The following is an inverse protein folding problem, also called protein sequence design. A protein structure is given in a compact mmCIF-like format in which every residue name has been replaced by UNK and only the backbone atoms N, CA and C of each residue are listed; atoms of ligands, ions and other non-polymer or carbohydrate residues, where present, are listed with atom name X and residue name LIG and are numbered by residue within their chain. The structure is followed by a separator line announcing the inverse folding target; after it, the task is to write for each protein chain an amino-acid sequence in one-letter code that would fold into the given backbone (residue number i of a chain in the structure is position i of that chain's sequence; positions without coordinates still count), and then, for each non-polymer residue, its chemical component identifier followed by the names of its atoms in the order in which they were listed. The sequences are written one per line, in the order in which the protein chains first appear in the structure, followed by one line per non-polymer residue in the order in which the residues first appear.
data_IF_593548193759
#
_entry.id   IF_593548193759
#
_cell.length_a   1.000
_cell.length_b   1.000
_cell.length_c   1.000
_cell.angle_alpha   90.00
_cell.angle_beta   90.00
_cell.angle_gamma   90.00
#
_symmetry.space_group_name_H-M   'P 1'
#
loop_
_entity.id
_entity.type
_entity.pdbx_description
1 polymer ?
#
# COMPACT_ATOMS: atom_id res chain seq x y z
N UNK A 1 -101.35 -3.74 43.14
CA UNK A 1 -100.67 -5.14 43.77
C UNK A 1 -100.38 -5.51 42.43
N UNK A 2 -98.88 -5.57 42.13
CA UNK A 2 -97.93 -6.39 40.94
C UNK A 2 -96.64 -5.87 41.16
N UNK A 3 -96.18 -6.56 42.04
CA UNK A 3 -94.53 -6.30 42.55
C UNK A 3 -94.12 -7.31 40.68
N UNK A 4 -92.97 -6.51 40.21
CA UNK A 4 -92.20 -7.56 39.17
C UNK A 4 -90.60 -7.30 39.62
N UNK A 5 -90.21 -8.32 40.10
CA UNK A 5 -88.73 -8.73 40.43
C UNK A 5 -87.72 -8.51 39.20
N UNK A 6 -86.87 -7.72 39.15
CA UNK A 6 -85.63 -7.50 37.94
C UNK A 6 -84.87 -8.65 38.29
N UNK A 7 -84.72 -9.26 37.07
CA UNK A 7 -83.28 -10.46 37.50
C UNK A 7 -81.60 -9.44 37.19
N UNK A 8 -81.47 -10.09 38.14
CA UNK A 8 -79.38 -9.52 38.10
C UNK A 8 -79.04 -9.99 37.07
N UNK A 9 -78.67 -9.60 36.34
CA UNK A 9 -77.67 -9.95 34.77
C UNK A 9 -76.25 -9.97 35.89
N UNK A 10 -75.79 -10.40 36.39
CA UNK A 10 -74.19 -10.93 36.31
C UNK A 10 -73.46 -10.72 35.20
N UNK A 11 -72.71 -9.81 35.19
CA UNK A 11 -71.77 -9.78 33.93
C UNK A 11 -70.33 -10.33 34.67
N UNK A 12 -70.50 -11.92 33.80
CA UNK A 12 -68.99 -12.42 34.09
C UNK A 12 -68.29 -12.14 32.94
N UNK A 13 -67.04 -10.93 33.54
CA UNK A 13 -66.18 -10.79 32.11
C UNK A 13 -65.32 -11.89 32.32
N UNK A 14 -64.88 -12.40 31.07
CA UNK A 14 -63.43 -13.74 31.16
C UNK A 14 -62.42 -12.84 30.93
N UNK A 15 -61.91 -12.63 31.50
CA UNK A 15 -60.37 -11.78 31.17
C UNK A 15 -59.82 -13.17 31.54
N UNK A 16 -59.16 -13.82 30.69
CA UNK A 16 -58.77 -14.97 30.14
C UNK A 16 -57.58 -14.94 28.82
N UNK A 17 -57.33 -14.21 28.00
CA UNK A 17 -56.81 -14.75 26.72
C UNK A 17 -55.64 -12.88 26.56
N UNK A 18 -55.50 -12.14 27.08
CA UNK A 18 -54.49 -11.18 26.45
C UNK A 18 -53.14 -11.72 26.75
N UNK A 19 -52.78 -12.18 27.95
CA UNK A 19 -51.29 -12.37 28.79
C UNK A 19 -50.43 -13.17 27.92
N UNK A 20 -51.03 -14.38 27.49
CA UNK A 20 -50.50 -15.13 26.99
C UNK A 20 -50.33 -14.66 25.67
N UNK A 21 -50.85 -14.24 25.12
CA UNK A 21 -50.63 -13.08 24.11
C UNK A 21 -49.23 -11.96 24.16
N UNK A 22 -49.72 -11.10 24.50
CA UNK A 22 -48.49 -10.16 24.92
C UNK A 22 -47.49 -10.71 25.24
N UNK A 23 -47.21 -12.13 26.57
CA UNK A 23 -46.26 -12.69 26.52
C UNK A 23 -45.19 -13.22 25.68
N UNK A 24 -46.48 -13.94 24.78
CA UNK A 24 -45.80 -14.40 23.04
C UNK A 24 -45.00 -13.43 22.30
N UNK A 25 -45.80 -12.70 22.20
CA UNK A 25 -45.36 -10.97 21.35
C UNK A 25 -43.70 -10.66 21.79
N UNK A 26 -43.87 -10.45 23.32
CA UNK A 26 -42.80 -9.81 23.84
C UNK A 26 -41.66 -10.87 23.47
N UNK A 27 -41.66 -11.91 23.69
CA UNK A 27 -41.03 -13.12 23.63
C UNK A 27 -40.10 -13.05 22.28
N UNK A 28 -41.26 -12.71 21.22
CA UNK A 28 -40.71 -12.38 19.85
C UNK A 28 -39.54 -11.80 19.31
N UNK A 29 -40.31 -10.56 19.62
CA UNK A 29 -39.60 -9.14 19.69
C UNK A 29 -38.03 -9.55 20.47
N UNK A 30 -38.16 -9.80 21.81
CA UNK A 30 -36.64 -10.23 22.08
C UNK A 30 -35.86 -11.22 21.24
N UNK A 31 -36.14 -12.21 20.97
CA UNK A 31 -35.77 -13.06 20.05
C UNK A 31 -35.15 -12.54 18.73
N UNK A 32 -36.09 -11.28 18.01
CA UNK A 32 -36.03 -10.50 17.01
C UNK A 32 -34.61 -9.62 16.91
N UNK A 33 -34.86 -8.64 18.24
CA UNK A 33 -33.89 -8.07 18.72
C UNK A 33 -32.59 -8.67 18.95
N UNK A 34 -32.19 -10.06 19.65
CA UNK A 34 -30.85 -10.37 19.77
C UNK A 34 -30.42 -11.14 18.60
N UNK A 35 -31.60 -11.17 17.59
CA UNK A 35 -30.90 -12.06 16.48
C UNK A 35 -30.16 -10.93 15.98
N UNK A 36 -30.56 -9.82 15.74
CA UNK A 36 -30.31 -8.56 14.55
C UNK A 36 -29.12 -7.79 15.76
N UNK A 37 -28.94 -8.09 16.71
CA UNK A 37 -27.86 -7.86 17.36
C UNK A 37 -26.43 -8.60 17.49
N UNK A 38 -27.30 -10.01 17.59
CA UNK A 38 -26.38 -11.04 16.57
C UNK A 38 -25.66 -10.80 15.49
N UNK A 39 -26.68 -10.35 14.42
CA UNK A 39 -26.24 -10.19 12.95
C UNK A 39 -25.27 -9.14 12.47
N UNK A 40 -25.65 -7.83 13.56
CA UNK A 40 -25.00 -6.95 13.78
C UNK A 40 -23.02 -6.82 13.86
N UNK A 41 -23.37 -7.89 15.09
CA UNK A 41 -21.96 -8.12 15.65
C UNK A 41 -21.40 -9.09 14.93
N UNK A 42 -21.50 -10.08 14.17
CA UNK A 42 -21.36 -11.22 13.36
C UNK A 42 -20.86 -10.44 11.94
N UNK A 43 -21.74 -9.36 11.48
CA UNK A 43 -20.87 -8.66 10.37
C UNK A 43 -20.42 -7.02 10.46
N UNK A 44 -20.46 -7.00 11.91
CA UNK A 44 -18.91 -5.99 12.36
C UNK A 44 -17.76 -6.59 12.13
N UNK A 45 -17.79 -8.20 12.34
CA UNK A 45 -16.79 -8.77 12.45
C UNK A 45 -16.27 -9.17 10.94
N UNK A 46 -17.48 -9.07 10.04
CA UNK A 46 -16.89 -9.23 8.85
C UNK A 46 -16.47 -8.21 7.65
N UNK A 47 -16.94 -6.66 8.54
CA UNK A 47 -16.99 -5.38 7.93
C UNK A 47 -15.57 -4.90 9.15
N UNK A 48 -14.52 -5.33 9.40
CA UNK A 48 -13.52 -4.55 9.51
C UNK A 48 -12.95 -4.52 8.10
N UNK A 49 -13.11 -3.06 7.76
CA UNK A 49 -11.39 -2.27 6.38
C UNK A 49 -10.79 -3.11 6.70
N UNK A 50 -9.96 -3.73 5.95
CA UNK A 50 -8.18 -4.05 5.47
C UNK A 50 -7.88 -3.08 6.76
N UNK A 51 -7.82 -3.35 8.14
CA UNK A 51 -6.96 -2.68 8.52
C UNK A 51 -5.63 -1.93 8.41
N UNK A 52 -6.43 -0.84 7.35
CA UNK A 52 -5.48 0.23 7.05
C UNK A 52 -4.95 0.57 8.62
N UNK A 53 -3.62 0.64 8.76
CA UNK A 53 -2.89 0.58 10.19
C UNK A 53 -2.77 1.92 10.25
N UNK A 54 -3.92 2.94 10.39
CA UNK A 54 -4.13 3.96 10.64
C UNK A 54 -4.11 4.53 12.66
N UNK A 55 -2.68 3.95 12.90
CA UNK A 55 -2.34 4.83 13.51
C UNK A 55 -1.79 5.98 13.15
N UNK A 56 -1.86 7.45 13.58
CA UNK A 56 -0.89 8.44 13.71
C UNK A 56 0.48 7.84 12.67
N UNK A 57 1.02 7.49 11.82
CA UNK A 57 2.17 6.87 11.39
C UNK A 57 2.61 8.24 10.74
N UNK A 58 3.42 9.47 11.10
CA UNK A 58 3.59 10.51 10.23
C UNK A 58 4.67 9.36 9.03
N UNK A 59 4.65 10.13 7.85
CA UNK A 59 5.05 9.63 6.73
C UNK A 59 5.83 8.68 7.03
N UNK A 60 6.60 8.20 6.70
CA UNK A 60 7.79 7.16 6.68
C UNK A 60 8.85 7.09 5.62
N UNK A 61 10.00 7.44 5.78
CA UNK A 61 10.90 7.87 4.59
C UNK A 61 11.50 5.69 4.71
N UNK A 62 11.33 5.27 5.46
CA UNK A 62 11.43 3.53 5.03
C UNK A 62 10.39 3.10 5.83
N UNK A 63 9.88 1.96 5.04
CA UNK A 63 8.62 1.09 5.91
C UNK A 63 9.31 -0.55 5.89
N UNK A 64 8.79 -1.32 6.13
CA UNK A 64 8.74 -2.67 6.32
C UNK A 64 8.90 -3.24 4.79
N UNK A 65 7.79 -2.68 3.72
CA UNK A 65 7.31 -3.20 2.88
C UNK A 65 8.58 -2.21 1.93
N UNK A 66 9.57 -1.61 1.61
CA UNK A 66 10.02 -0.76 1.00
C UNK A 66 11.14 -1.36 0.27
N UNK A 67 11.50 -1.56 -0.74
CA UNK A 67 12.33 -2.25 -1.30
C UNK A 67 14.27 -2.18 -1.06
N UNK A 68 14.56 -2.93 -0.24
CA UNK A 68 16.20 -2.69 0.19
C UNK A 68 17.01 -3.62 -0.74
N UNK A 69 18.15 -2.78 -1.52
CA UNK A 69 18.50 -3.35 -2.55
C UNK A 69 20.18 -4.19 -1.57
N UNK A 70 20.63 -2.79 -0.95
CA UNK A 70 21.43 -3.25 -0.11
C UNK A 70 21.44 -2.94 1.43
N UNK A 71 22.06 -4.02 2.06
CA UNK A 71 21.65 -4.00 3.47
C UNK A 71 23.12 -4.21 4.42
N UNK A 72 24.02 -2.56 4.44
CA UNK A 72 24.94 -2.30 5.14
C UNK A 72 25.22 -2.69 6.28
N UNK A 73 23.82 -3.37 7.07
CA UNK A 73 24.23 -3.78 8.21
C UNK A 73 23.23 -2.88 9.66
N UNK A 74 23.87 -2.83 11.19
CA UNK A 74 23.85 -2.03 12.00
C UNK A 74 25.03 -1.40 12.16
N UNK A 75 24.60 0.09 11.79
CA UNK A 75 25.11 1.56 11.84
C UNK A 75 25.37 2.27 10.50
N UNK A 76 24.94 1.44 9.21
CA UNK A 76 25.39 2.16 8.01
C UNK A 76 24.58 3.25 8.02
N UNK A 77 24.84 3.90 6.94
CA UNK A 77 24.08 4.75 6.30
C UNK A 77 23.06 4.77 5.90
N UNK A 78 21.96 5.08 5.56
CA UNK A 78 20.45 4.59 5.02
C UNK A 78 20.25 5.82 3.70
N UNK A 79 20.38 5.37 2.46
CA UNK A 79 20.26 6.18 1.14
C UNK A 79 18.66 5.66 0.97
N UNK A 80 17.69 6.66 0.76
CA UNK A 80 16.34 6.15 -0.23
C UNK A 80 16.21 7.31 -1.39
N UNK A 81 16.56 6.70 -2.28
CA UNK A 81 15.32 7.35 -3.40
C UNK A 81 14.04 6.72 -4.01
N UNK A 82 13.25 7.99 -3.77
CA UNK A 82 12.14 8.31 -4.83
C UNK A 82 12.32 8.12 -6.49
N UNK A 83 12.06 7.10 -6.80
CA UNK A 83 12.13 7.07 -8.13
C UNK A 83 10.95 6.69 -9.21
N UNK A 84 11.00 7.58 -10.41
CA UNK A 84 10.45 6.74 -11.68
C UNK A 84 10.88 6.37 -12.60
N UNK A 85 11.00 5.30 -13.02
CA UNK A 85 11.57 4.41 -13.88
C UNK A 85 11.37 5.23 -15.25
N UNK A 86 10.81 5.47 -15.51
CA UNK A 86 10.04 6.76 -16.85
C UNK A 86 11.33 7.47 -16.85
N UNK A 87 11.42 8.61 -15.41
CA UNK A 87 12.03 9.76 -15.33
C UNK A 87 13.34 9.56 -15.94
N UNK A 88 13.54 10.52 -16.88
CA UNK A 88 15.26 10.60 -17.63
C UNK A 88 16.19 11.10 -16.44
N UNK A 89 15.88 11.75 -15.56
CA UNK A 89 16.53 12.26 -14.58
C UNK A 89 16.97 10.99 -13.78
N UNK A 90 16.07 10.01 -13.44
CA UNK A 90 16.57 8.72 -12.92
C UNK A 90 17.10 8.23 -13.80
N UNK A 91 17.17 7.33 -14.96
CA UNK A 91 18.02 7.00 -15.76
C UNK A 91 19.33 7.94 -15.81
N UNK A 92 19.25 9.00 -15.60
CA UNK A 92 20.89 9.39 -15.54
C UNK A 92 21.62 9.32 -14.28
N UNK A 93 20.90 9.12 -13.14
CA UNK A 93 21.27 8.93 -12.25
C UNK A 93 21.52 7.41 -11.11
N UNK A 94 20.77 6.29 -12.59
CA UNK A 94 21.17 5.00 -12.16
C UNK A 94 22.96 4.62 -12.11
N UNK A 95 23.20 5.28 -13.44
CA UNK A 95 24.84 4.58 -13.12
C UNK A 95 25.32 5.49 -12.24
N UNK A 96 25.07 6.25 -11.57
CA UNK A 96 25.84 7.10 -10.34
C UNK A 96 25.38 6.12 -8.98
N UNK A 97 24.39 6.05 -9.12
CA UNK A 97 24.04 4.92 -7.59
C UNK A 97 24.59 3.84 -7.63
N UNK A 98 24.40 2.85 -9.12
CA UNK A 98 24.88 1.65 -9.23
C UNK A 98 26.86 1.61 -8.81
N UNK A 99 27.23 3.02 -9.24
CA UNK A 99 28.62 3.24 -8.62
C UNK A 99 28.98 3.30 -7.02
N UNK A 100 28.33 4.28 -6.51
CA UNK A 100 27.98 4.42 -4.70
C UNK A 100 27.41 3.05 -4.71
N UNK A 101 26.66 2.57 -5.04
CA UNK A 101 26.44 0.63 -4.31
C UNK A 101 27.71 0.26 -4.33
N UNK A 102 28.87 -0.14 -5.30
CA UNK A 102 29.45 -0.72 -5.09
C UNK A 102 30.63 0.22 -4.33
N UNK A 103 31.36 1.28 -4.75
CA UNK A 103 32.03 1.85 -3.77
C UNK A 103 31.33 1.67 -2.20
N UNK A 104 30.50 1.97 -1.69
CA UNK A 104 30.01 2.03 -0.24
C UNK A 104 29.68 0.29 -0.06
N UNK A 105 30.04 -0.52 -0.63
CA UNK A 105 28.79 -1.52 -0.49
C UNK A 105 29.43 -1.95 1.29
N UNK A 106 28.00 -2.65 2.39
CA UNK A 106 28.57 -2.95 3.12
C UNK A 106 28.53 -1.36 4.49
N UNK A 107 28.51 -0.08 4.03
CA UNK A 107 28.40 1.07 4.48
C UNK A 107 26.94 1.43 4.14
N UNK A 108 26.42 1.31 3.43
CA UNK A 108 25.08 2.11 3.14
C UNK A 108 24.07 1.37 2.84
N UNK A 109 22.38 1.45 3.64
CA UNK A 109 21.46 0.41 3.12
C UNK A 109 21.06 1.39 2.09
N UNK A 110 20.87 1.05 1.05
CA UNK A 110 20.46 1.44 -0.05
C UNK A 110 18.55 0.76 -0.18
N UNK A 111 17.46 1.85 -0.50
CA UNK A 111 16.28 1.75 -0.21
C UNK A 111 15.64 2.24 -1.64
N UNK A 112 15.05 1.38 -2.23
CA UNK A 112 13.99 2.05 -3.12
C UNK A 112 12.77 2.48 -3.21
N UNK A 113 12.17 3.57 -3.36
CA UNK A 113 10.28 3.89 -3.17
C UNK A 113 9.97 4.45 -4.45
N UNK A 114 8.69 3.74 -4.51
CA UNK A 114 8.17 4.44 -6.32
C UNK A 114 7.46 6.17 -6.22
N UNK A 115 8.09 6.79 -6.84
CA UNK A 115 7.22 7.55 -7.30
C UNK A 115 7.16 8.02 -8.81
N UNK A 116 5.61 7.34 -9.34
CA UNK A 116 5.72 7.85 -10.64
C UNK A 116 4.54 8.38 -10.85
N UNK A 117 5.50 9.61 -12.05
CA UNK A 117 5.19 10.97 -12.15
C UNK A 117 3.94 11.30 -13.06
N UNK A 118 2.63 11.92 -12.92
CA UNK A 118 1.43 11.69 -13.63
C UNK A 118 1.86 12.22 -15.29
N UNK A 119 2.75 12.64 -15.31
CA UNK A 119 3.36 13.22 -16.87
C UNK A 119 3.60 12.32 -17.40
N UNK A 120 4.13 10.83 -16.93
CA UNK A 120 5.16 10.00 -17.71
C UNK A 120 3.63 8.97 -17.75
N UNK A 121 3.65 8.46 -19.13
CA UNK A 121 2.70 7.89 -19.85
C UNK A 121 2.99 6.19 -19.34
N UNK A 122 4.39 5.41 -18.91
CA UNK A 122 4.27 4.39 -18.85
C UNK A 122 4.73 4.05 -17.27
N UNK A 123 5.16 4.93 -16.69
CA UNK A 123 5.66 5.38 -15.31
C UNK A 123 5.13 4.32 -14.09
N UNK A 124 4.01 4.29 -14.00
CA UNK A 124 3.03 3.52 -13.30
C UNK A 124 2.92 1.75 -14.04
N UNK A 125 3.43 1.76 -15.42
CA UNK A 125 3.40 0.18 -15.79
C UNK A 125 4.87 -0.10 -15.40
N UNK A 126 5.79 0.95 -14.96
CA UNK A 126 6.96 0.13 -14.97
C UNK A 126 7.37 -0.45 -13.52
N UNK A 127 6.51 0.64 -12.69
CA UNK A 127 6.03 0.73 -11.22
C UNK A 127 5.55 -0.74 -10.84
N UNK A 128 4.51 -1.27 -11.42
CA UNK A 128 4.00 -2.84 -10.90
C UNK A 128 4.49 -3.52 -11.58
N UNK A 129 5.18 -3.60 -13.03
CA UNK A 129 6.00 -4.55 -13.55
C UNK A 129 6.92 -4.85 -12.60
N UNK A 130 7.86 -3.96 -11.56
CA UNK A 130 8.45 -4.00 -10.83
C UNK A 130 8.16 -4.68 -9.47
N UNK A 131 6.92 -4.08 -9.09
CA UNK A 131 6.48 -4.84 -7.70
C UNK A 131 6.02 -5.96 -7.84
N UNK A 132 5.59 -6.64 -9.32
CA UNK A 132 4.86 -8.07 -9.51
C UNK A 132 6.71 -8.95 -9.37
N UNK A 133 7.47 -8.25 -9.91
CA UNK A 133 9.03 -9.00 -9.75
C UNK A 133 9.68 -9.51 -8.11
N UNK A 134 9.31 -8.24 -7.90
CA UNK A 134 9.53 -8.35 -6.21
C UNK A 134 8.71 -9.44 -5.45
N UNK A 135 7.42 -9.11 -5.70
CA UNK A 135 7.04 -10.85 -5.27
C UNK A 135 7.27 -11.75 -5.47
N UNK A 136 8.27 -12.63 -6.30
CA UNK A 136 9.31 -13.40 -6.94
C UNK A 136 10.46 -13.25 -6.34
N UNK A 137 10.88 -11.57 -5.27
CA UNK A 137 12.33 -12.10 -5.20
C UNK A 137 13.12 -11.32 -6.33
N UNK A 138 12.30 -10.38 -7.26
CA UNK A 138 13.09 -10.32 -8.56
C UNK A 138 13.24 -8.80 -8.56
N UNK A 139 13.18 -8.21 -7.74
CA UNK A 139 12.86 -6.48 -7.70
C UNK A 139 13.90 -6.07 -8.50
N UNK A 140 15.06 -6.01 -8.04
CA UNK A 140 16.03 -5.63 -8.57
C UNK A 140 16.66 -5.91 -9.97
N UNK A 141 16.75 -7.39 -10.19
CA UNK A 141 16.30 -7.97 -11.77
C UNK A 141 16.27 -7.06 -12.28
N UNK A 142 14.46 -6.71 -12.39
CA UNK A 142 13.25 -5.57 -13.02
C UNK A 142 14.21 -4.54 -13.25
N UNK A 143 14.69 -3.93 -11.96
CA UNK A 143 14.60 -2.52 -11.70
C UNK A 143 15.86 -2.48 -12.46
N UNK A 144 16.98 -2.69 -12.82
CA UNK A 144 18.15 -2.57 -13.50
C UNK A 144 17.96 -2.74 -14.82
N UNK A 145 17.07 -4.25 -15.27
CA UNK A 145 16.28 -4.23 -16.66
C UNK A 145 15.59 -2.83 -17.20
N UNK A 146 14.89 -2.45 -16.17
CA UNK A 146 14.14 -1.13 -16.87
C UNK A 146 14.77 0.05 -17.46
N UNK A 147 15.81 0.16 -16.28
CA UNK A 147 16.81 1.40 -16.40
C UNK A 147 17.51 0.96 -17.54
N UNK A 148 18.02 0.16 -17.83
CA UNK A 148 19.58 -0.16 -18.60
C UNK A 148 18.61 -0.13 -20.46
N UNK A 149 17.22 -0.34 -20.46
CA UNK A 149 16.39 -0.24 -21.63
C UNK A 149 15.84 1.16 -21.76
N UNK A 150 14.99 2.06 -20.50
CA UNK A 150 14.78 2.87 -20.59
C UNK A 150 14.62 3.64 -21.75
N UNK A 151 16.18 4.20 -22.61
CA UNK A 151 15.85 4.88 -23.90
C UNK A 151 14.94 4.23 -25.02
N UNK A 152 14.46 3.36 -24.72
CA UNK A 152 14.11 2.23 -25.46
C UNK A 152 12.11 2.49 -25.51
N UNK A 153 11.74 2.79 -24.39
CA UNK A 153 10.59 2.96 -24.09
C UNK A 153 10.26 4.15 -23.33
N UNK A 154 11.29 4.75 -22.37
CA UNK A 154 10.63 6.39 -21.93
C UNK A 154 10.07 7.29 -23.30
N UNK A 155 8.99 7.95 -22.51
CA UNK A 155 8.38 8.94 -23.22
C UNK A 155 7.59 8.06 -24.30
N UNK A 156 7.30 7.07 -24.54
CA UNK A 156 6.54 6.57 -25.07
C UNK A 156 4.56 6.71 -24.60
N UNK A 157 4.20 7.25 -26.06
CA UNK A 157 2.73 7.94 -25.57
C UNK A 157 1.32 6.23 -25.83
N UNK A 158 1.81 5.57 -25.97
CA UNK A 158 1.27 4.44 -25.73
C UNK A 158 1.91 2.90 -24.72
N UNK A 159 0.79 2.24 -24.23
CA UNK A 159 1.21 1.03 -23.16
C UNK A 159 2.43 0.25 -23.74
N UNK A 160 3.52 0.00 -22.54
CA UNK A 160 4.80 -0.38 -22.64
C UNK A 160 4.53 -1.56 -21.87
N UNK A 161 3.26 -2.53 -21.46
CA UNK A 161 3.39 -3.37 -20.48
C UNK A 161 3.61 -4.20 -21.03
N UNK A 162 3.21 -4.20 -22.23
CA UNK A 162 3.54 -5.67 -23.00
C UNK A 162 5.12 -6.20 -23.23
N UNK A 163 6.03 -5.04 -23.35
CA UNK A 163 7.17 -5.12 -23.27
C UNK A 163 7.84 -5.20 -21.53
N UNK A 164 7.24 -4.96 -21.08
CA UNK A 164 7.86 -5.52 -19.50
C UNK A 164 7.32 -6.35 -18.81
N UNK A 165 6.22 -7.07 -19.41
CA UNK A 165 6.17 -8.46 -19.43
C UNK A 165 7.03 -9.05 -20.09
N UNK A 166 7.51 -8.63 -21.19
CA UNK A 166 9.06 -9.73 -22.10
C UNK A 166 10.24 -9.41 -21.19
N UNK A 167 10.26 -8.02 -20.55
CA UNK A 167 11.46 -8.20 -19.48
C UNK A 167 11.56 -9.51 -18.40
N UNK A 168 10.16 -9.64 -17.98
CA UNK A 168 9.70 -10.49 -16.49
C UNK A 168 10.06 -11.77 -17.30
N UNK A 169 9.69 -12.35 -18.53
CA UNK A 169 10.52 -13.65 -19.29
C UNK A 169 11.76 -13.38 -19.35
N UNK A 170 11.85 -12.48 -19.40
CA UNK A 170 13.71 -12.80 -19.67
C UNK A 170 14.27 -12.78 -18.59
N UNK A 171 14.21 -12.25 -17.38
CA UNK A 171 14.84 -12.65 -16.53
C UNK A 171 13.92 -13.82 -15.38
N UNK A 172 13.02 -14.68 -15.72
CA UNK A 172 12.98 -15.83 -15.71
C UNK A 172 12.10 -15.67 -14.60
N UNK A 173 11.27 -14.94 -14.51
CA UNK A 173 9.85 -15.13 -13.69
C UNK A 173 8.46 -15.95 -14.47
N UNK A 174 7.96 -16.28 -13.32
CA UNK A 174 7.01 -17.42 -13.06
C UNK A 174 5.96 -16.19 -13.75
N UNK A 175 5.46 -16.31 -15.17
CA UNK A 175 4.83 -15.84 -16.07
C UNK A 175 3.29 -15.86 -15.33
N UNK A 176 2.91 -17.20 -14.84
CA UNK A 176 1.47 -16.88 -14.58
C UNK A 176 1.63 -16.54 -13.20
N UNK A 177 2.30 -16.59 -12.49
CA UNK A 177 2.04 -15.28 -11.22
C UNK A 177 2.50 -14.09 -11.63
N UNK A 178 3.30 -13.69 -12.06
CA UNK A 178 3.52 -12.20 -12.55
C UNK A 178 2.25 -11.45 -13.28
N UNK A 179 1.45 -11.98 -14.03
CA UNK A 179 0.08 -11.92 -14.76
C UNK A 179 -0.69 -11.67 -13.93
N UNK A 180 -0.71 -12.83 -12.78
CA UNK A 180 -1.69 -12.52 -11.69
C UNK A 180 -1.59 -11.17 -11.02
N UNK A 181 -0.14 -11.15 -10.59
CA UNK A 181 0.28 -10.20 -9.89
C UNK A 181 0.03 -8.65 -10.14
N UNK A 182 0.66 -8.59 -11.57
CA UNK A 182 -0.04 -7.15 -12.38
C UNK A 182 -1.19 -6.83 -12.33
N UNK A 183 -2.22 -8.19 -12.38
CA UNK A 183 -3.50 -8.05 -12.61
C UNK A 183 -4.59 -7.50 -11.31
N UNK A 184 -3.60 -8.10 -10.24
CA UNK A 184 -3.88 -7.68 -8.62
C UNK A 184 -4.16 -5.90 -8.27
N UNK A 185 -5.09 -5.56 -8.22
CA UNK A 185 -5.46 -4.13 -7.40
C UNK A 185 -4.74 -3.69 -6.24
N UNK A 186 -3.99 -5.01 -5.48
CA UNK A 186 -3.10 -4.72 -4.43
C UNK A 186 -1.43 -4.37 -4.42
N UNK A 187 -1.13 -4.63 -5.35
CA UNK A 187 -0.02 -5.11 -6.30
C UNK A 187 0.02 -2.77 -6.95
N UNK A 188 -0.82 -2.64 -7.56
CA UNK A 188 -1.27 -1.45 -7.71
C UNK A 188 -1.08 -0.01 -6.52
N UNK A 189 -2.38 -0.76 -5.11
CA UNK A 189 -1.91 -0.10 -4.32
C UNK A 189 -0.51 -0.14 -3.43
N UNK A 190 -0.41 -0.96 -3.51
CA UNK A 190 1.16 -1.01 -2.75
C UNK A 190 2.23 0.51 -3.58
N UNK A 191 1.74 0.50 -4.76
CA UNK A 191 3.10 1.73 -5.79
C UNK A 191 2.65 2.87 -5.57
N UNK A 192 1.02 3.08 -5.19
CA UNK A 192 0.12 4.47 -5.15
C UNK A 192 0.57 4.42 -3.29
N UNK A 193 0.48 3.24 -2.21
CA UNK A 193 1.54 3.94 -0.99
C UNK A 193 2.39 4.70 -0.56
N UNK A 194 3.77 4.07 -1.72
CA UNK A 194 4.96 5.08 -1.66
C UNK A 194 4.75 6.35 -2.50
N UNK A 195 3.83 6.51 -3.76
CA UNK A 195 3.76 8.14 -3.79
C UNK A 195 2.87 9.32 -3.08
N UNK A 196 1.79 8.20 -2.35
CA UNK A 196 1.12 9.57 -1.08
C UNK A 196 2.12 9.36 -0.09
N UNK A 197 2.83 8.68 0.14
CA UNK A 197 3.93 8.89 1.58
C UNK A 197 5.30 10.07 1.24
N UNK A 198 5.37 10.12 -0.24
CA UNK A 198 6.36 10.56 -1.20
C UNK A 198 6.03 12.05 -1.08
N UNK A 199 4.67 12.37 -1.36
CA UNK A 199 4.42 13.57 -1.52
C UNK A 199 3.83 14.00 -0.15
N UNK A 200 3.54 13.24 0.73
CA UNK A 200 3.54 13.58 2.27
C UNK A 200 5.03 14.00 2.93
N UNK A 201 5.57 13.46 2.53
CA UNK A 201 7.33 13.68 2.83
C UNK A 201 7.90 14.76 2.12
N UNK A 202 6.93 15.19 0.90
CA UNK A 202 7.37 16.83 0.24
C UNK A 202 8.19 16.28 -1.14
N UNK A 203 8.09 15.29 -1.18
CA UNK A 203 8.79 14.78 -2.48
C UNK A 203 7.97 15.30 -3.45
N UNK A 204 8.21 15.70 -4.86
CA UNK A 204 7.86 16.81 -5.95
C UNK A 204 8.33 16.22 -7.35
N UNK A 205 9.00 15.82 -7.44
CA UNK A 205 10.01 15.61 -8.51
C UNK A 205 11.12 14.09 -8.46
N UNK A 206 11.50 13.67 -9.43
CA UNK A 206 12.39 12.46 -9.20
C UNK A 206 13.59 12.79 -9.66
N UNK A 207 14.77 12.13 -9.73
CA UNK A 207 15.01 11.18 -8.43
C UNK A 207 14.87 12.42 -7.56
N UNK A 208 14.10 11.70 -5.83
CA UNK A 208 14.00 12.62 -4.09
C UNK A 208 15.14 11.45 -3.84
N UNK A 209 16.36 12.31 -2.83
CA UNK A 209 17.03 10.83 -2.22
C UNK A 209 16.92 11.87 -0.75
N UNK A 210 16.90 10.44 0.55
CA UNK A 210 17.02 10.88 1.73
C UNK A 210 18.25 10.37 2.17
N UNK A 211 18.96 11.09 3.26
CA UNK A 211 20.16 10.05 3.97
C UNK A 211 19.89 10.20 5.00
N UNK A 212 19.78 8.66 5.69
CA UNK A 212 19.46 9.13 7.01
C UNK A 212 18.27 9.47 7.88
N UNK A 213 17.38 9.66 6.95
CA UNK A 213 15.95 10.32 6.72
C UNK A 213 15.70 11.67 6.63
N UNK A 214 16.69 12.75 6.57
CA UNK A 214 16.89 13.97 6.16
C UNK A 214 17.10 14.18 4.26
N UNK A 215 16.02 15.18 3.74
CA UNK A 215 16.07 15.51 2.40
C UNK A 215 17.57 15.74 2.13
N UNK A 216 17.77 15.47 1.03
CA UNK A 216 19.03 15.62 0.22
C UNK A 216 19.16 16.97 -0.76
N UNK A 217 19.17 18.19 -0.99
CA UNK A 217 19.25 18.99 -2.02
C UNK A 217 20.58 18.84 -2.78
N UNK A 218 20.46 18.19 -3.92
CA UNK A 218 21.68 18.30 -4.64
C UNK A 218 21.68 19.58 -5.94
N UNK A 219 22.59 20.11 -5.86
CA UNK A 219 22.62 20.70 -6.84
C UNK A 219 24.11 20.41 -8.33
N UNK A 220 23.99 19.50 -7.94
CA UNK A 220 25.81 19.06 -8.83
C UNK A 220 25.80 17.62 -8.70
N UNK A 221 26.40 16.64 -9.49
CA UNK A 221 26.38 15.17 -9.89
C UNK A 221 26.92 14.61 -9.00
N UNK A 222 27.85 14.88 -8.11
CA UNK A 222 28.92 14.80 -6.83
C UNK A 222 28.36 15.36 -5.81
N UNK A 223 27.19 15.43 -5.77
CA UNK A 223 26.34 15.97 -4.58
C UNK A 223 25.96 15.11 -3.44
N UNK A 224 25.76 14.26 -3.85
CA UNK A 224 25.29 12.40 -3.92
C UNK A 224 26.08 11.88 -3.49
N UNK A 225 27.81 11.62 -4.11
CA UNK A 225 28.53 11.00 -3.36
C UNK A 225 29.10 11.58 -2.30
N UNK A 226 29.54 12.85 -2.27
CA UNK A 226 29.64 14.12 -1.01
C UNK A 226 28.54 13.66 0.33
N UNK A 227 27.48 13.84 -0.12
CA UNK A 227 27.17 13.72 0.85
C UNK A 227 27.14 12.13 1.86
N UNK A 228 27.03 11.03 0.70
CA UNK A 228 27.17 9.76 1.72
C UNK A 228 28.25 9.66 2.25
N UNK A 229 29.54 9.80 1.81
CA UNK A 229 30.69 9.98 2.10
C UNK A 229 30.75 10.74 2.94
N UNK A 230 30.38 11.90 3.40
CA UNK A 230 30.51 12.70 4.70
C UNK A 230 29.86 11.92 5.88
N UNK A 231 28.46 11.22 5.69
CA UNK A 231 27.61 10.96 6.43
C UNK A 231 28.60 9.40 7.26
N UNK A 232 28.96 8.44 5.98
CA UNK A 232 29.69 7.42 6.32
C UNK A 232 30.86 7.87 7.08
N UNK A 233 31.80 8.58 7.07
CA UNK A 233 33.33 9.16 7.60
C UNK A 233 32.61 9.60 8.98
N UNK A 234 31.41 10.87 9.30
CA UNK A 234 30.88 11.38 10.76
C UNK A 234 30.35 10.09 11.54
N UNK A 235 29.76 8.84 10.90
CA UNK A 235 29.24 7.96 12.17
C UNK A 235 30.14 6.87 12.68
N UNK A 236 31.93 6.96 12.34
CA UNK A 236 32.70 6.68 12.77
C UNK A 236 33.36 7.43 13.79
#
# INVERSE_FOLDING_TARGET
PGFCPVPCLGLEYPMKTPVKATLVTIAVVVVMVIAALIYVLVNQSQSAPPSSGGGDASPQVVRESSHVLDDGGEGAVTLVEFLDFECEACGAFFPIVEDMREQFAGEITYVVRYFPLPGHFNSKNAAVAAEAAAQQDRFEDMYVRLFETQAEWGEAQESRADLFRGFAEEIGLDMAAYDAAVADPATAERVELDFEEGQALGVSSTPTFFLDGELLELQEWDDLENAIQAAVNGGR
#
